data_IF_289668699833
#
_entry.id   IF_289668699833
#
_cell.length_a   1.000
_cell.length_b   1.000
_cell.length_c   1.000
_cell.angle_alpha   90.00
_cell.angle_beta   90.00
_cell.angle_gamma   90.00
#
_symmetry.space_group_name_H-M   'P 1'
#
loop_
_entity.id
_entity.type
_entity.pdbx_description
1 polymer ?
#
# COMPACT_ATOMS: atom_id res chain seq x y z
N UNK A 1 -6.85 1.14 -22.94
CA UNK A 1 -5.88 2.39 -22.13
C UNK A 1 -5.25 1.25 -20.96
N UNK A 2 -3.74 1.36 -20.55
CA UNK A 2 -3.09 0.93 -19.69
C UNK A 2 -3.12 1.67 -18.04
N UNK A 3 -3.94 1.13 -17.27
CA UNK A 3 -3.49 1.40 -15.76
C UNK A 3 -2.30 0.57 -15.25
N UNK A 4 -1.50 1.69 -14.77
CA UNK A 4 -0.61 1.26 -13.74
C UNK A 4 -0.45 1.85 -12.53
N UNK A 5 -0.53 0.87 -11.48
CA UNK A 5 -0.41 0.86 -10.38
C UNK A 5 0.97 1.27 -9.62
N UNK A 6 1.29 2.09 -8.85
CA UNK A 6 2.82 1.96 -8.29
C UNK A 6 2.50 2.13 -6.49
N UNK A 7 3.23 1.20 -5.99
CA UNK A 7 2.58 0.63 -5.04
C UNK A 7 4.01 1.06 -4.10
N UNK A 8 4.12 2.26 -2.85
CA UNK A 8 5.38 2.64 -2.00
C UNK A 8 4.65 2.30 -0.51
N UNK A 9 5.72 1.36 -0.06
CA UNK A 9 5.30 1.07 1.31
C UNK A 9 6.75 1.46 2.47
N UNK A 10 6.03 2.06 3.54
CA UNK A 10 7.38 2.57 4.73
C UNK A 10 6.87 2.25 5.58
N UNK A 11 7.65 1.59 6.34
CA UNK A 11 7.70 0.65 7.54
C UNK A 11 8.79 0.88 8.74
N UNK A 12 7.82 0.52 10.00
CA UNK A 12 9.12 1.26 11.27
C UNK A 12 8.98 -0.46 11.66
N UNK A 13 10.43 -0.57 12.18
CA UNK A 13 10.92 -1.77 13.06
C UNK A 13 11.37 -0.98 14.49
N UNK A 14 11.02 -1.66 15.70
CA UNK A 14 11.26 -1.72 16.77
C UNK A 14 11.67 -3.09 17.05
N UNK A 15 13.28 -3.25 16.95
CA UNK A 15 13.77 -4.83 17.05
C UNK A 15 13.54 -5.58 16.04
N UNK A 16 12.87 -6.78 16.53
CA UNK A 16 12.30 -7.70 15.40
C UNK A 16 10.45 -7.59 15.17
N UNK A 17 10.19 -6.24 15.99
CA UNK A 17 8.46 -6.16 15.99
C UNK A 17 8.49 -4.87 14.98
N UNK A 18 7.55 -5.08 13.98
CA UNK A 18 6.98 -4.41 13.15
C UNK A 18 6.19 -3.42 14.09
N UNK A 19 6.13 -2.08 13.40
CA UNK A 19 4.74 -1.20 14.88
C UNK A 19 4.65 -0.52 14.02
N UNK A 20 4.91 0.15 12.38
CA UNK A 20 3.52 0.76 11.92
C UNK A 20 4.34 0.31 10.21
N UNK A 21 3.45 0.49 9.53
CA UNK A 21 3.69 0.89 8.07
C UNK A 21 2.93 1.83 7.45
N UNK A 22 2.73 2.51 6.16
CA UNK A 22 2.14 3.33 5.23
C UNK A 22 2.38 2.52 4.37
N UNK A 23 0.94 2.52 3.54
CA UNK A 23 0.85 2.45 2.21
C UNK A 23 0.58 3.06 0.99
N UNK A 24 1.34 3.98 0.39
CA UNK A 24 0.82 4.90 -0.67
C UNK A 24 0.73 4.43 -2.04
N UNK A 25 -0.36 4.37 -2.83
CA UNK A 25 -0.59 3.94 -3.72
C UNK A 25 -1.17 5.12 -4.82
N UNK A 26 -0.27 5.44 -6.20
CA UNK A 26 -0.33 5.98 -7.42
C UNK A 26 -0.63 5.25 -8.23
N UNK A 27 -2.08 5.67 -8.98
CA UNK A 27 -2.93 5.14 -10.00
C UNK A 27 -2.54 5.87 -11.24
N UNK A 28 -1.64 5.46 -12.38
CA UNK A 28 -1.35 6.02 -13.81
C UNK A 28 -2.33 5.37 -14.83
N UNK A 29 -3.62 6.75 -15.04
CA UNK A 29 -4.12 6.44 -16.55
C UNK A 29 -3.70 7.70 -17.42
N UNK A 30 -3.16 6.69 -18.53
CA UNK A 30 -2.57 8.10 -19.41
C UNK A 30 -1.61 8.63 -18.87
N UNK A 31 -1.92 10.59 -18.81
CA UNK A 31 -1.27 11.21 -18.45
C UNK A 31 -1.92 11.62 -16.57
N UNK A 32 -2.95 11.35 -16.76
CA UNK A 32 -3.60 11.09 -15.14
C UNK A 32 -2.86 10.45 -14.12
N UNK A 33 -2.51 11.25 -12.85
CA UNK A 33 -2.48 10.65 -11.49
C UNK A 33 -3.27 10.83 -10.54
N UNK A 34 -3.66 9.41 -9.83
CA UNK A 34 -4.47 9.78 -8.71
C UNK A 34 -3.66 9.24 -7.73
N UNK A 35 -3.32 9.62 -6.33
CA UNK A 35 -2.96 9.59 -5.36
C UNK A 35 -3.70 9.31 -4.23
N UNK A 36 -3.86 7.89 -3.29
CA UNK A 36 -4.15 7.58 -2.45
C UNK A 36 -3.48 7.02 -1.40
N UNK A 37 -3.36 7.77 -0.22
CA UNK A 37 -2.01 7.36 1.04
C UNK A 37 -3.09 7.05 2.39
N UNK A 38 -2.34 5.39 2.61
CA UNK A 38 -3.23 5.19 3.82
C UNK A 38 -1.97 4.77 4.80
N UNK A 39 -2.15 4.94 5.41
CA UNK A 39 -1.70 4.69 7.36
C UNK A 39 -2.02 3.98 8.05
N UNK A 40 -1.27 2.38 8.18
CA UNK A 40 -1.79 1.52 9.17
C UNK A 40 -0.69 1.41 10.07
N UNK A 41 -1.36 0.87 11.40
CA UNK A 41 -0.75 0.74 12.93
C UNK A 41 -1.06 -1.25 12.69
N UNK A 42 -0.09 -1.54 12.43
CA UNK A 42 -0.23 -3.38 12.82
C UNK A 42 0.73 -2.94 13.71
N UNK A 43 0.56 -4.40 14.80
CA UNK A 43 1.51 -4.98 15.75
C UNK A 43 1.77 -6.28 15.88
N UNK A 44 2.50 -6.92 15.10
CA UNK A 44 3.02 -7.92 15.21
C UNK A 44 2.66 -9.27 14.25
N UNK A 45 1.59 -8.31 12.61
CA UNK A 45 1.15 -9.23 11.55
C UNK A 45 1.83 -8.66 10.68
N UNK A 46 2.75 -8.93 9.76
CA UNK A 46 3.07 -8.92 8.93
C UNK A 46 2.78 -9.40 7.33
N UNK A 47 1.96 -11.13 7.72
CA UNK A 47 1.00 -11.57 6.60
C UNK A 47 -0.56 -10.77 6.30
N UNK A 48 -0.64 -10.05 7.55
CA UNK A 48 -1.97 -9.00 7.20
C UNK A 48 -1.49 -7.68 6.05
N UNK A 49 -0.42 -7.06 5.82
CA UNK A 49 0.04 -6.18 5.18
C UNK A 49 -0.19 -6.38 3.89
N UNK A 50 0.52 -7.99 3.67
CA UNK A 50 0.23 -8.52 2.07
C UNK A 50 -1.25 -8.65 1.68
N UNK A 51 -1.95 -8.95 2.64
CA UNK A 51 -3.40 -9.16 2.42
C UNK A 51 -3.96 -7.87 1.75
N UNK A 52 -3.47 -6.73 3.05
CA UNK A 52 -4.39 -5.41 3.12
C UNK A 52 -4.12 -4.97 1.24
N UNK A 53 -2.40 -5.07 1.39
CA UNK A 53 -2.33 -3.89 0.20
C UNK A 53 -2.70 -5.04 -1.19
N UNK A 54 -2.42 -6.41 -1.40
CA UNK A 54 -3.37 -7.03 -2.49
C UNK A 54 -4.73 -6.16 -2.83
N UNK A 55 -5.70 -6.33 -1.53
CA UNK A 55 -7.01 -6.06 -1.65
C UNK A 55 -7.17 -4.49 -2.18
N UNK A 56 -6.30 -3.70 -1.89
CA UNK A 56 -6.56 -2.06 -2.22
C UNK A 56 -6.15 -2.52 -3.64
N UNK A 57 -4.78 -2.52 -3.99
CA UNK A 57 -4.03 -2.44 -5.19
C UNK A 57 -5.74 -3.41 -6.29
N UNK A 58 -6.30 -4.39 -6.00
CA UNK A 58 -7.32 -4.91 -6.16
C UNK A 58 -8.59 -3.86 -6.15
N UNK A 59 -8.89 -3.08 -5.65
CA UNK A 59 -10.15 -2.16 -5.55
C UNK A 59 -10.10 -1.03 -6.65
N UNK A 60 -8.15 -0.69 -6.93
CA UNK A 60 -8.22 0.17 -7.61
C UNK A 60 -7.51 0.15 -9.15
N UNK A 61 -7.69 -1.46 -9.30
CA UNK A 61 -7.78 -1.90 -10.95
C UNK A 61 -9.22 -2.49 -11.13
N UNK A 62 -9.95 -2.24 -10.36
CA UNK A 62 -11.80 -2.76 -10.91
C UNK A 62 -11.91 -1.61 -11.99
#
# INVERSE_FOLDING_TARGET
MKAVVKVTIEYEYKGSNLVEYVVTLEKFIGETTYLRDKRIFLKGHEDEMAKYIIEMVGWELR
#
